data_IF_232447026797
#
_entry.id   IF_232447026797
#
_cell.length_a   1.000
_cell.length_b   1.000
_cell.length_c   1.000
_cell.angle_alpha   90.00
_cell.angle_beta   90.00
_cell.angle_gamma   90.00
#
_symmetry.space_group_name_H-M   'P 1'
#
loop_
_entity.id
_entity.type
_entity.pdbx_description
1 polymer ?
#
# COMPACT_ATOMS: atom_id res chain seq x y z
N UNK A 1 10.07 13.30 9.30
CA UNK A 1 8.48 14.01 8.70
C UNK A 1 7.47 13.14 8.81
N UNK A 2 6.06 13.57 10.08
CA UNK A 2 4.98 12.60 10.39
C UNK A 2 4.16 12.66 9.29
N UNK A 3 4.08 11.08 8.92
CA UNK A 3 2.68 11.53 7.68
C UNK A 3 1.46 10.77 8.07
N UNK A 4 0.68 11.72 7.31
CA UNK A 4 -0.75 11.16 7.80
C UNK A 4 -0.91 9.98 6.86
N UNK A 5 -1.68 9.09 7.23
CA UNK A 5 -2.27 7.82 6.40
C UNK A 5 -3.59 7.80 6.08
N UNK A 6 -3.90 8.20 5.26
CA UNK A 6 -5.67 7.91 4.87
C UNK A 6 -6.25 6.45 4.30
N UNK A 7 -6.76 6.35 3.85
CA UNK A 7 -7.77 5.46 2.97
C UNK A 7 -8.00 6.60 1.47
N UNK A 8 -7.68 5.77 0.11
CA UNK A 8 -8.06 6.22 -0.86
C UNK A 8 -9.67 6.24 -1.05
N UNK A 9 -10.05 7.40 -1.86
CA UNK A 9 -11.48 7.80 -2.05
C UNK A 9 -11.52 7.48 -3.28
N UNK A 10 -12.99 6.79 -3.77
CA UNK A 10 -13.45 6.60 -5.27
C UNK A 10 -13.87 8.37 -5.79
N UNK A 11 -13.22 8.96 -6.50
CA UNK A 11 -13.62 10.23 -7.15
C UNK A 11 -14.05 10.65 -8.52
N UNK A 12 -14.89 10.68 -9.38
CA UNK A 12 -15.09 10.88 -10.35
C UNK A 12 -13.75 11.18 -11.46
N UNK A 13 -13.04 11.75 -11.09
CA UNK A 13 -11.86 12.39 -11.31
C UNK A 13 -10.73 10.92 -11.17
N UNK A 14 -11.08 10.16 -10.75
CA UNK A 14 -9.98 9.16 -10.19
C UNK A 14 -8.93 9.38 -9.93
N UNK A 15 -8.67 10.53 -8.65
CA UNK A 15 -7.78 11.54 -8.38
C UNK A 15 -6.38 10.63 -7.57
N UNK A 16 -7.07 9.50 -7.05
CA UNK A 16 -6.05 9.00 -5.92
C UNK A 16 -5.38 7.74 -7.02
N UNK A 17 -6.11 7.02 -8.04
CA UNK A 17 -6.14 5.92 -8.84
C UNK A 17 -4.43 6.70 -9.60
N UNK A 18 -5.01 8.34 -9.82
CA UNK A 18 -3.86 8.99 -10.72
C UNK A 18 -2.86 8.74 -10.50
N UNK A 19 -3.04 10.00 -8.77
CA UNK A 19 -1.72 10.04 -7.71
C UNK A 19 -0.70 8.80 -7.89
N UNK A 20 -1.68 7.21 -7.82
CA UNK A 20 -1.34 6.06 -7.67
C UNK A 20 -0.11 5.78 -8.52
N UNK A 21 -0.98 6.13 -10.03
CA UNK A 21 -0.27 5.20 -11.58
C UNK A 21 0.90 6.62 -11.96
N UNK A 22 0.74 7.84 -10.98
CA UNK A 22 2.05 8.34 -11.75
C UNK A 22 2.57 8.63 -10.82
N UNK A 23 2.90 7.74 -9.71
CA UNK A 23 3.75 7.54 -7.91
C UNK A 23 4.83 6.38 -9.28
N UNK A 24 4.05 5.10 -9.75
CA UNK A 24 4.89 4.03 -10.34
C UNK A 24 5.43 4.95 -11.65
N UNK A 25 4.56 5.69 -12.51
CA UNK A 25 5.70 6.07 -13.64
C UNK A 25 6.86 6.81 -13.24
N UNK A 26 6.45 8.19 -12.07
CA UNK A 26 7.62 8.81 -11.31
C UNK A 26 8.97 7.89 -10.81
N UNK A 27 8.33 6.57 -10.57
CA UNK A 27 9.64 5.71 -10.08
C UNK A 27 10.55 5.17 -11.01
N UNK A 28 9.92 4.62 -12.08
CA UNK A 28 10.68 4.18 -13.09
C UNK A 28 12.09 4.15 -13.74
N UNK A 29 12.31 5.79 -13.81
CA UNK A 29 13.92 6.41 -13.66
C UNK A 29 14.57 5.96 -13.25
N UNK A 30 14.19 6.16 -11.70
CA UNK A 30 14.99 5.92 -10.83
C UNK A 30 15.35 4.19 -9.95
N UNK A 31 14.04 4.22 -10.23
CA UNK A 31 14.22 2.27 -10.78
C UNK A 31 15.50 2.08 -11.65
N UNK A 32 15.09 1.93 -12.13
CA UNK A 32 16.41 1.97 -13.89
C UNK A 32 17.62 2.25 -13.22
N UNK A 33 18.09 3.81 -13.01
CA UNK A 33 19.52 4.31 -12.68
C UNK A 33 20.06 3.44 -11.50
N UNK A 34 19.12 2.70 -10.43
CA UNK A 34 19.75 1.80 -9.72
C UNK A 34 19.81 0.38 -9.95
N UNK A 35 19.52 -0.11 -11.11
CA UNK A 35 19.60 -1.36 -11.21
C UNK A 35 18.24 -2.49 -11.16
N UNK A 36 17.17 -1.55 -11.03
CA UNK A 36 15.89 -2.21 -10.50
C UNK A 36 14.78 -2.55 -12.13
N UNK A 37 15.67 -2.06 -13.19
CA UNK A 37 15.32 -2.09 -14.48
C UNK A 37 14.54 -3.91 -14.95
N UNK A 38 14.91 -4.66 -14.25
CA UNK A 38 14.89 -6.18 -14.23
C UNK A 38 13.44 -6.25 -13.92
N UNK A 39 12.97 -5.65 -12.77
CA UNK A 39 11.41 -6.05 -12.60
C UNK A 39 10.38 -4.67 -13.07
N UNK A 40 10.81 -3.66 -13.20
CA UNK A 40 10.01 -2.72 -13.80
C UNK A 40 10.05 -2.62 -14.75
N UNK A 41 11.10 -2.90 -16.27
CA UNK A 41 10.94 -2.25 -17.20
C UNK A 41 11.99 -1.05 -17.07
N UNK A 42 11.84 -0.31 -18.46
CA UNK A 42 12.26 1.21 -18.35
C UNK A 42 11.35 1.81 -18.99
N UNK A 43 10.60 0.98 -19.31
CA UNK A 43 8.85 1.88 -19.85
C UNK A 43 8.17 2.79 -18.38
N UNK A 44 7.17 3.61 -18.79
CA UNK A 44 6.53 4.15 -17.84
C UNK A 44 5.07 2.96 -17.98
N UNK A 45 5.25 2.48 -16.49
CA UNK A 45 3.97 1.23 -16.45
C UNK A 45 2.76 1.73 -17.07
N UNK A 46 2.16 3.13 -16.77
CA UNK A 46 0.84 3.53 -17.50
C UNK A 46 0.86 3.52 -19.39
N UNK A 47 1.99 3.48 -19.81
CA UNK A 47 2.17 3.05 -21.44
C UNK A 47 2.36 1.32 -21.31
N UNK A 48 2.91 1.13 -20.71
CA UNK A 48 3.56 -0.21 -20.94
C UNK A 48 2.69 -1.17 -20.37
N UNK A 49 1.81 -1.17 -19.67
CA UNK A 49 0.62 -1.69 -19.06
C UNK A 49 -1.21 -1.34 -19.29
N UNK A 50 -1.56 -1.70 -20.47
CA UNK A 50 -3.32 -1.42 -20.51
C UNK A 50 -3.90 -1.93 -19.72
N UNK A 51 -5.00 -0.82 -18.92
CA UNK A 51 -5.35 -1.03 -17.69
C UNK A 51 -5.10 -0.54 -16.56
N UNK A 52 -3.95 -0.19 -16.67
CA UNK A 52 -2.90 0.29 -14.86
C UNK A 52 -3.82 1.07 -14.83
N UNK A 53 -4.37 2.15 -14.65
CA UNK A 53 -5.32 3.38 -14.17
C UNK A 53 -6.55 2.57 -13.77
N UNK A 54 -7.28 1.65 -14.27
CA UNK A 54 -8.74 1.53 -14.09
C UNK A 54 -8.52 0.07 -13.50
N UNK A 55 -7.40 -0.46 -13.03
CA UNK A 55 -6.65 -1.27 -11.88
C UNK A 55 -6.54 -0.74 -10.35
N UNK A 56 -6.28 0.12 -10.37
CA UNK A 56 -6.11 1.21 -9.09
C UNK A 56 -7.44 1.97 -8.63
N UNK A 57 -8.28 2.01 -10.15
CA UNK A 57 -9.61 2.50 -10.34
C UNK A 57 -10.65 1.80 -9.27
N UNK A 58 -10.72 0.11 -9.88
CA UNK A 58 -11.13 -1.00 -9.28
C UNK A 58 -10.77 -0.99 -8.28
N UNK A 59 -9.47 -1.43 -7.99
CA UNK A 59 -9.14 -1.54 -6.54
C UNK A 59 -9.54 -0.44 -5.04
N UNK A 60 -9.22 1.04 -5.47
CA UNK A 60 -10.07 1.84 -4.37
C UNK A 60 -11.23 1.71 -4.41
N UNK A 61 -12.31 1.29 -5.58
CA UNK A 61 -13.96 1.13 -5.41
C UNK A 61 -14.56 0.08 -4.64
N UNK A 62 -13.02 -1.39 -4.42
CA UNK A 62 -13.51 -2.74 -3.76
C UNK A 62 -12.85 -2.13 -2.28
N UNK A 63 -12.09 -1.39 -2.22
CA UNK A 63 -11.72 -1.28 -0.36
C UNK A 63 -13.00 -0.14 -0.15
N UNK A 64 -13.75 0.98 -0.77
CA UNK A 64 -14.31 1.48 -0.33
C UNK A 64 -15.77 0.82 -0.43
N UNK A 65 -16.22 -0.02 -1.33
CA UNK A 65 -17.45 -1.15 -0.96
C UNK A 65 -17.19 -2.07 0.15
N UNK A 66 -15.76 -2.76 0.44
CA UNK A 66 -16.02 -3.19 2.15
C UNK A 66 -16.19 -2.17 3.26
N UNK A 67 -15.57 -0.92 3.29
CA UNK A 67 -15.73 -0.23 4.02
C UNK A 67 -16.94 0.29 4.67
N UNK A 68 -17.77 0.25 3.61
CA UNK A 68 -19.42 0.73 3.48
C UNK A 68 -20.13 -0.62 3.97
N UNK A 69 -19.83 -1.80 3.75
CA UNK A 69 -20.03 -3.04 3.88
C UNK A 69 -19.78 -3.34 5.84
N UNK A 70 -18.53 -3.02 6.18
CA UNK A 70 -18.33 -3.26 6.99
C UNK A 70 -18.73 -2.00 8.60
N UNK A 71 -19.10 -0.98 7.87
CA UNK A 71 -19.83 0.11 8.50
C UNK A 71 -20.92 -0.07 8.90
N UNK A 72 -22.09 -1.40 8.23
CA UNK A 72 -23.21 -0.83 8.29
C UNK A 72 -23.48 -2.71 8.64
N UNK A 73 -22.75 -3.39 8.60
CA UNK A 73 -22.97 -4.53 9.89
C UNK A 73 -23.03 -4.48 10.97
N UNK A 74 -23.55 -3.79 11.53
CA UNK A 74 -24.21 -3.31 13.85
C UNK A 74 -24.47 -4.66 13.70
N UNK A 75 -25.27 -5.73 12.72
CA UNK A 75 -25.77 -6.84 13.22
C UNK A 75 -25.46 -8.34 12.91
N UNK A 76 -23.83 -8.17 13.38
CA UNK A 76 -22.82 -9.21 13.31
C UNK A 76 -23.55 -10.40 12.24
N UNK A 77 -23.96 -9.65 10.45
CA UNK A 77 -23.72 -10.58 9.60
C UNK A 77 -22.36 -10.58 8.87
N UNK A 78 -22.32 -12.16 8.18
CA UNK A 78 -21.28 -12.23 7.50
C UNK A 78 -20.95 -11.22 6.36
N UNK A 79 -19.57 -10.59 6.41
CA UNK A 79 -19.52 -9.38 4.96
C UNK A 79 -18.76 -10.56 4.27
N UNK A 80 -19.85 -10.43 3.24
CA UNK A 80 -19.36 -11.06 1.57
C UNK A 80 -17.81 -11.01 1.28
N UNK A 81 -17.68 -9.74 1.06
CA UNK A 81 -16.34 -9.33 0.78
C UNK A 81 -15.19 -9.51 1.80
N UNK A 82 -14.22 -10.13 0.95
CA UNK A 82 -12.69 -10.14 1.50
C UNK A 82 -12.50 -8.60 1.91
N UNK A 83 -11.97 -8.52 2.91
CA UNK A 83 -10.88 -7.45 3.55
C UNK A 83 -9.96 -6.46 2.58
N UNK A 84 -10.06 -5.81 1.88
CA UNK A 84 -9.19 -4.84 1.05
C UNK A 84 -9.29 -3.47 1.33
N UNK A 85 -7.77 -2.64 1.98
CA UNK A 85 -7.41 -1.36 1.89
C UNK A 85 -6.59 -0.84 0.94
N UNK A 86 -7.11 0.51 0.38
CA UNK A 86 -6.04 0.96 -0.48
C UNK A 86 -5.84 2.27 0.43
N UNK A 87 -4.22 2.45 0.53
CA UNK A 87 -4.12 3.63 1.42
C UNK A 87 -2.88 4.40 0.87
N UNK A 88 -3.09 5.94 1.12
CA UNK A 88 -2.40 7.10 0.87
C UNK A 88 -1.62 7.63 1.67
N UNK A 89 0.00 7.29 1.97
CA UNK A 89 0.65 8.53 2.61
C UNK A 89 0.99 9.92 2.23
N UNK A 90 0.40 10.73 3.12
CA UNK A 90 0.57 11.90 2.90
C UNK A 90 1.76 12.65 3.74
N UNK A 91 2.22 13.40 2.88
CA UNK A 91 3.54 14.38 4.31
C UNK A 91 2.49 15.81 3.87
N UNK A 92 3.02 16.60 5.20
CA UNK A 92 2.51 17.61 5.55
C UNK A 92 3.34 19.05 4.73
N UNK A 93 2.70 20.16 4.00
CA UNK A 93 3.54 20.88 3.68
C UNK A 93 3.81 22.10 4.72
N UNK A 94 5.11 22.58 4.80
CA UNK A 94 4.91 24.12 5.53
C UNK A 94 3.87 25.03 4.91
N UNK A 95 3.25 25.38 6.06
CA UNK A 95 1.85 26.60 5.86
C UNK A 95 2.50 27.39 5.36
N UNK A 96 2.23 27.63 4.09
CA UNK A 96 2.58 29.40 3.74
C UNK A 96 2.37 30.55 4.66
N UNK A 97 3.60 31.01 4.91
CA UNK A 97 4.13 32.04 6.33
C UNK A 97 3.45 33.47 5.58
N UNK A 98 2.13 33.42 4.92
CA UNK A 98 1.24 34.79 4.56
C UNK A 98 1.05 35.85 6.05
N UNK A 99 1.94 36.27 5.89
CA UNK A 99 2.74 37.27 7.04
C UNK A 99 1.35 38.11 7.25
N UNK A 100 0.78 37.88 7.86
CA UNK A 100 -0.17 39.20 8.37
C UNK A 100 -1.24 38.32 9.57
N UNK A 101 -0.93 38.88 10.84
CA UNK A 101 -1.33 37.98 12.44
C UNK A 101 -2.53 37.87 12.28
N UNK A 102 -3.61 37.16 12.57
CA UNK A 102 -4.69 36.62 13.52
C UNK A 102 -4.77 36.01 13.61
N UNK A 103 -4.86 34.64 14.45
CA UNK A 103 -5.93 33.95 14.88
C UNK A 103 -6.65 32.65 13.85
N UNK A 104 -6.29 32.50 12.16
CA UNK A 104 -6.65 31.44 11.53
C UNK A 104 -6.10 30.24 11.68
N UNK A 105 -6.39 29.31 12.21
CA UNK A 105 -5.98 27.71 12.20
C UNK A 105 -5.20 28.03 10.88
N UNK A 106 -3.49 27.62 10.97
CA UNK A 106 -2.63 27.50 9.17
C UNK A 106 -3.80 25.72 9.05
N UNK A 107 -4.32 26.22 7.86
CA UNK A 107 -4.04 25.15 6.70
C UNK A 107 -3.66 24.24 6.16
N UNK A 108 -3.26 23.70 7.06
CA UNK A 108 -2.20 22.68 6.63
C UNK A 108 -2.30 21.55 4.98
N UNK A 109 -1.80 22.16 4.36
CA UNK A 109 -1.55 21.34 2.92
C UNK A 109 -0.99 20.38 3.10
N UNK A 110 -1.52 18.85 2.77
CA UNK A 110 -1.10 17.31 2.48
C UNK A 110 -0.90 16.84 0.85
N UNK A 111 0.41 16.66 0.96
CA UNK A 111 0.51 16.14 -0.42
C UNK A 111 0.94 14.61 -0.13
N UNK A 112 0.24 13.81 -1.18
CA UNK A 112 0.13 12.65 -1.36
C UNK A 112 1.93 12.10 -1.80
N UNK A 113 2.48 11.41 -0.75
CA UNK A 113 3.69 10.97 -1.22
C UNK A 113 4.20 9.46 -1.28
N UNK A 114 3.27 8.79 -0.86
CA UNK A 114 3.40 6.84 -1.34
C UNK A 114 1.85 6.38 -1.54
N UNK A 115 1.96 5.18 -1.67
CA UNK A 115 0.43 4.66 -1.84
C UNK A 115 1.18 3.04 -1.10
N UNK A 116 -0.11 2.19 -0.44
CA UNK A 116 0.32 0.59 -0.75
C UNK A 116 -1.46 0.54 -0.74
N UNK A 117 -1.50 -0.92 -1.06
CA UNK A 117 -2.74 -1.82 -1.35
C UNK A 117 -2.52 -3.37 -0.70
N UNK A 118 -3.61 -3.18 -0.01
CA UNK A 118 -3.65 -4.80 0.83
C UNK A 118 -5.22 -5.22 0.74
N UNK A 119 -4.80 -6.67 0.02
CA UNK A 119 -5.65 -7.75 0.09
C UNK A 119 -5.84 -8.93 1.12
N UNK A 120 -6.80 -9.20 1.98
CA UNK A 120 -6.90 -10.48 2.34
C UNK A 120 -7.16 -11.68 1.68
N UNK A 121 -6.30 -12.74 1.73
CA UNK A 121 -6.40 -14.24 1.40
C UNK A 121 -6.22 -14.08 -0.15
N UNK A 122 -5.32 -13.73 -0.75
CA UNK A 122 -5.12 -12.92 -1.80
C UNK A 122 -3.38 -13.13 -2.43
N UNK A 123 -3.42 -13.58 -3.47
CA UNK A 123 -2.05 -13.74 -3.61
C UNK A 123 -2.02 -13.41 -5.69
N UNK A 124 -1.17 -12.59 -5.91
CA UNK A 124 -1.20 -12.45 -7.67
C UNK A 124 -0.67 -13.62 -8.26
N UNK A 125 -1.17 -13.86 -9.50
CA UNK A 125 -1.56 -15.05 -10.54
C UNK A 125 0.28 -15.50 -10.57
N UNK A 126 0.89 -14.50 -10.92
CA UNK A 126 2.35 -14.61 -11.36
C UNK A 126 2.87 -15.34 -9.84
N UNK A 127 2.27 -15.48 -8.85
CA UNK A 127 3.02 -16.11 -7.55
C UNK A 127 3.10 -17.31 -7.40
N UNK A 128 1.36 -17.64 -7.98
CA UNK A 128 0.70 -19.16 -7.86
C UNK A 128 1.33 -19.75 -9.01
N UNK A 129 1.59 -18.80 -10.38
CA UNK A 129 2.35 -19.36 -11.19
C UNK A 129 3.57 -20.50 -11.00
N UNK A 130 4.11 -19.87 -9.79
CA UNK A 130 5.89 -20.12 -9.09
C UNK A 130 5.55 -21.98 -9.07
N UNK A 131 6.14 -22.75 -9.96
CA UNK A 131 6.17 -23.74 -9.33
C UNK A 131 6.76 -24.05 -8.09
N UNK A 132 8.27 -23.74 -7.76
CA UNK A 132 8.81 -23.68 -6.26
C UNK A 132 8.14 -23.13 -5.05
N UNK A 133 6.54 -22.12 -5.27
CA UNK A 133 5.68 -21.81 -4.46
C UNK A 133 5.10 -22.70 -4.15
N UNK A 134 4.41 -23.78 -5.36
CA UNK A 134 3.24 -24.28 -4.51
C UNK A 134 2.90 -25.05 -3.50
N UNK A 135 3.78 -25.37 -2.65
CA UNK A 135 4.44 -26.11 -1.58
C UNK A 135 3.62 -25.40 -0.31
N UNK A 136 3.48 -23.83 -0.74
CA UNK A 136 3.42 -22.74 0.45
C UNK A 136 1.76 -22.24 0.12
N UNK A 137 1.50 -21.77 -1.27
CA UNK A 137 0.57 -20.80 -1.87
C UNK A 137 -0.71 -22.08 -2.00
N UNK A 138 -0.42 -23.12 -2.01
CA UNK A 138 -1.78 -24.16 -1.92
C UNK A 138 -2.50 -24.20 -0.70
N UNK A 139 -1.39 -24.49 0.03
CA UNK A 139 -1.91 -24.70 1.75
C UNK A 139 -2.16 -23.28 2.33
N UNK A 140 -1.86 -22.38 2.00
CA UNK A 140 -1.93 -21.08 2.30
C UNK A 140 -3.32 -20.51 1.96
N UNK A 141 -4.00 -20.77 0.68
CA UNK A 141 -5.25 -20.44 0.33
C UNK A 141 -6.14 -21.43 0.58
N UNK A 142 -6.18 -22.49 0.43
CA UNK A 142 -6.81 -23.38 0.82
C UNK A 142 -7.14 -23.31 2.79
N UNK A 143 -5.98 -22.94 3.44
CA UNK A 143 -6.96 -22.05 4.60
C UNK A 143 -7.24 -21.34 4.90
N UNK A 144 -7.30 -20.42 3.64
CA UNK A 144 -8.43 -19.46 3.58
C UNK A 144 -9.91 -19.42 3.08
N UNK A 145 -9.72 -20.60 2.67
CA UNK A 145 -11.09 -21.28 2.19
C UNK A 145 -12.30 -21.56 2.89
N UNK A 146 -12.14 -21.68 4.49
CA UNK A 146 -12.92 -22.05 5.70
C UNK A 146 -13.78 -21.27 6.11
N UNK A 147 -14.83 -21.69 6.98
CA UNK A 147 -15.21 -20.57 7.68
C UNK A 147 -14.71 -20.13 8.65
N UNK A 148 -13.43 -20.21 9.39
CA UNK A 148 -12.59 -19.69 9.92
C UNK A 148 -11.12 -19.96 9.74
N UNK A 149 -10.65 -19.84 8.50
CA UNK A 149 -9.98 -19.79 7.88
C UNK A 149 -8.41 -18.96 7.89
N UNK A 150 -7.29 -19.68 8.37
CA UNK A 150 -6.29 -18.99 8.58
C UNK A 150 -5.96 -17.54 7.43
N UNK A 151 -6.38 -16.80 8.10
CA UNK A 151 -6.23 -15.41 7.46
C UNK A 151 -5.18 -14.70 7.60
N UNK A 152 -4.78 -14.43 6.41
CA UNK A 152 -3.52 -14.05 6.01
C UNK A 152 -3.54 -12.96 5.00
N UNK A 153 -3.22 -11.14 4.90
CA UNK A 153 -3.18 -10.40 4.04
C UNK A 153 -2.24 -9.97 3.35
N UNK A 154 -2.00 -10.12 1.91
CA UNK A 154 -0.91 -9.16 0.86
C UNK A 154 -0.97 -7.86 0.63
N UNK A 155 0.21 -7.80 0.79
CA UNK A 155 0.66 -5.95 0.54
C UNK A 155 1.34 -6.25 -1.03
N UNK A 156 0.34 -6.28 -1.72
CA UNK A 156 0.29 -6.03 -3.12
C UNK A 156 1.08 -4.58 -3.79
N UNK A 157 0.72 -3.64 -3.14
CA UNK A 157 1.51 -2.12 -3.75
C UNK A 157 1.94 -1.98 -2.70
N UNK A 158 3.21 -1.24 -2.93
CA UNK A 158 3.85 -0.51 -1.94
C UNK A 158 4.65 0.43 -2.63
N UNK A 159 4.37 1.45 -2.86
CA UNK A 159 5.09 2.52 -4.03
C UNK A 159 5.24 4.01 -2.66
N UNK A 160 6.47 4.54 -3.48
CA UNK A 160 6.62 6.16 -3.04
C UNK A 160 6.84 7.02 -4.36
N UNK A 161 5.77 8.51 -4.22
CA UNK A 161 5.97 9.04 -5.24
C UNK A 161 7.71 9.95 -5.48
N UNK A 162 8.08 10.01 -6.69
CA UNK A 162 9.14 10.42 -6.94
C UNK A 162 9.24 12.16 -7.94
N UNK A 163 7.95 12.83 -7.93
CA UNK A 163 7.51 13.67 -8.77
C UNK A 163 8.24 14.92 -7.96
N UNK A 164 8.38 14.72 -6.18
CA UNK A 164 9.02 15.47 -5.73
C UNK A 164 9.81 15.55 -5.57
N UNK A 165 10.58 16.18 -5.95
CA UNK A 165 11.96 16.56 -5.87
C UNK A 165 12.54 16.24 -4.37
N UNK A 166 12.20 16.99 -3.18
CA UNK A 166 12.37 17.17 -2.03
C UNK A 166 12.41 15.88 -1.52
N UNK A 167 13.88 15.06 -1.42
CA UNK A 167 12.94 13.63 -0.93
C UNK A 167 12.97 13.68 0.80
N UNK A 168 12.92 14.75 1.67
CA UNK A 168 12.33 14.89 2.78
C UNK A 168 10.96 14.71 3.16
N UNK A 169 10.24 14.83 2.14
CA UNK A 169 8.66 14.65 2.00
C UNK A 169 8.17 13.22 1.76
N UNK A 170 8.74 12.31 1.25
CA UNK A 170 8.79 10.88 1.01
C UNK A 170 9.68 9.93 1.30
N UNK A 171 10.71 10.59 2.09
CA UNK A 171 11.40 9.66 2.94
C UNK A 171 10.79 8.99 4.07
N UNK A 172 10.54 7.84 4.20
CA UNK A 172 9.58 7.01 5.37
C UNK A 172 8.54 6.79 4.95
N UNK A 173 7.67 6.90 3.94
CA UNK A 173 6.39 6.92 3.78
C UNK A 173 6.11 5.43 3.56
N UNK A 174 6.83 4.69 2.97
CA UNK A 174 6.89 3.48 2.79
C UNK A 174 6.66 2.99 4.05
N UNK A 175 7.91 2.72 5.06
CA UNK A 175 7.58 2.64 6.36
C UNK A 175 6.41 2.99 7.47
N UNK A 176 6.17 4.37 7.28
CA UNK A 176 4.38 4.39 7.84
C UNK A 176 3.57 4.02 7.22
N UNK A 177 3.52 3.66 5.79
CA UNK A 177 2.49 2.69 5.19
C UNK A 177 2.65 1.60 5.98
N UNK A 178 3.83 0.91 5.67
CA UNK A 178 3.68 -0.98 6.53
C UNK A 178 3.36 -0.94 7.96
N UNK A 179 3.68 -0.08 7.89
CA UNK A 179 3.57 0.19 10.22
C UNK A 179 2.09 -0.06 10.32
N UNK A 180 1.41 0.93 9.59
CA UNK A 180 -0.45 1.20 9.50
C UNK A 180 -0.68 0.04 8.95
N UNK A 181 -0.43 -0.91 8.25
CA UNK A 181 -1.29 -1.82 7.80
C UNK A 181 -0.78 -2.59 8.90
N UNK A 182 -0.07 -2.62 9.59
CA UNK A 182 0.44 -3.86 10.34
C UNK A 182 -0.23 -4.22 11.86
N UNK A 183 -0.67 -2.65 11.93
CA UNK A 183 -1.50 -2.28 12.86
C UNK A 183 -3.26 -2.50 12.64
N UNK A 184 -3.64 -2.34 11.50
CA UNK A 184 -4.82 -2.25 11.33
C UNK A 184 -5.35 -3.88 10.70
N UNK A 185 -4.22 -4.48 10.30
CA UNK A 185 -4.30 -6.28 10.03
C UNK A 185 -4.30 -6.96 11.33
N UNK A 186 -3.59 -6.26 12.24
CA UNK A 186 -4.03 -7.19 13.79
C UNK A 186 -4.48 -6.60 14.71
N UNK A 187 -5.03 -5.29 14.77
CA UNK A 187 -5.39 -4.79 15.76
C UNK A 187 -7.26 -5.04 15.35
N UNK A 188 -7.76 -4.83 14.20
CA UNK A 188 -9.37 -4.83 13.37
C UNK A 188 -9.34 -5.95 13.05
N UNK A 189 -8.34 -6.90 12.32
CA UNK A 189 -8.97 -7.88 11.87
C UNK A 189 -8.43 -9.54 12.59
N UNK A 190 -7.31 -9.36 13.27
CA UNK A 190 -7.13 -10.32 14.00
C UNK A 190 -6.48 -11.25 13.47
N UNK A 191 -5.70 -10.27 12.33
CA UNK A 191 -4.94 -11.31 11.22
C UNK A 191 -3.16 -11.30 11.95
N UNK A 192 -2.68 -12.47 11.74
CA UNK A 192 -1.45 -12.65 12.24
C UNK A 192 -0.15 -13.25 11.27
N UNK A 193 -0.45 -12.81 9.76
CA UNK A 193 0.64 -12.84 9.03
C UNK A 193 0.04 -11.71 7.92
N UNK A 194 1.43 -11.52 7.51
CA UNK A 194 1.53 -10.59 6.32
C UNK A 194 2.42 -11.14 5.41
N UNK A 195 2.15 -11.04 4.08
CA UNK A 195 2.68 -11.66 3.15
C UNK A 195 2.98 -10.45 1.96
N UNK A 196 4.24 -10.78 1.42
CA UNK A 196 5.04 -9.21 0.52
C UNK A 196 5.81 -10.63 -0.67
N UNK A 197 5.59 -10.38 -2.13
CA UNK A 197 6.33 -10.12 -2.61
C UNK A 197 7.46 -9.59 -3.12
N UNK A 198 8.84 -9.85 -2.71
CA UNK A 198 9.88 -8.80 -3.30
C UNK A 198 10.58 -9.16 -4.29
N UNK A 199 11.13 -8.69 -5.39
CA UNK A 199 12.52 -8.62 -6.45
C UNK A 199 13.88 -9.15 -5.75
N UNK A 200 14.49 -10.05 -5.50
CA UNK A 200 15.69 -10.07 -5.24
C UNK A 200 16.44 -9.18 -5.81
N UNK A 201 16.69 -8.84 -7.32
CA UNK A 201 17.55 -7.96 -7.85
C UNK A 201 17.84 -7.13 -6.78
N UNK A 202 18.97 -6.25 -8.19
CA UNK A 202 19.54 -4.86 -7.03
C UNK A 202 20.01 -5.16 -6.10
N UNK A 203 20.77 -6.08 -5.52
CA UNK A 203 21.37 -6.63 -4.38
C UNK A 203 20.52 -6.80 -2.97
N UNK A 204 19.41 -7.10 -3.38
CA UNK A 204 18.16 -7.79 -2.35
C UNK A 204 17.78 -6.38 -1.10
N UNK A 205 18.10 -5.25 -2.20
CA UNK A 205 17.71 -3.87 -1.22
C UNK A 205 16.38 -4.17 -0.41
N UNK A 206 15.21 -4.34 -1.49
CA UNK A 206 13.80 -4.26 -0.92
C UNK A 206 13.65 -5.62 0.13
N UNK A 207 14.23 -6.66 -0.51
CA UNK A 207 14.00 -7.69 0.33
C UNK A 207 14.54 -7.25 1.97
N UNK A 208 15.51 -6.49 1.96
CA UNK A 208 16.59 -6.19 3.06
C UNK A 208 15.21 -5.24 3.43
N UNK A 209 14.96 -4.17 2.84
CA UNK A 209 13.92 -3.29 3.36
C UNK A 209 13.08 -3.72 4.53
N UNK A 210 12.21 -4.59 3.76
CA UNK A 210 10.93 -5.48 4.30
C UNK A 210 11.09 -6.25 5.43
N UNK A 211 12.30 -6.95 5.52
CA UNK A 211 12.87 -7.80 6.72
C UNK A 211 13.04 -6.70 7.99
N UNK A 212 13.34 -5.34 7.63
CA UNK A 212 14.01 -4.31 8.37
C UNK A 212 12.55 -4.13 9.10
N UNK A 213 11.36 -3.86 8.50
CA UNK A 213 10.43 -3.32 8.64
C UNK A 213 9.66 -4.35 9.64
N UNK A 214 9.67 -5.80 9.57
CA UNK A 214 9.20 -7.12 10.00
C UNK A 214 9.78 -7.00 11.29
N UNK A 215 10.52 -6.74 11.02
CA UNK A 215 11.58 -6.99 13.24
C UNK A 215 10.92 -5.87 14.00
N UNK A 216 10.13 -4.58 13.73
CA UNK A 216 10.50 -3.28 14.38
C UNK A 216 9.61 -3.68 15.71
N UNK A 217 8.84 -4.86 15.98
CA UNK A 217 7.78 -5.27 16.98
C UNK A 217 9.02 -5.98 18.26
N UNK A 218 9.25 -5.59 19.06
CA UNK A 218 9.61 -5.86 20.28
C UNK A 218 10.54 -4.71 20.86
N UNK A 219 10.31 -3.68 21.88
CA UNK A 219 10.73 -3.49 23.00
C UNK A 219 9.87 -2.44 23.99
N UNK A 220 9.11 -3.38 24.13
CA UNK A 220 8.21 -2.99 25.63
C UNK A 220 8.48 -3.82 26.49
N UNK A 221 9.66 -4.33 27.54
CA UNK A 221 10.14 -4.84 28.32
C UNK A 221 10.03 -3.73 30.12
N UNK A 222 9.24 -4.91 31.22
CA UNK A 222 9.24 -4.15 32.61
C UNK A 222 7.79 -3.31 32.96
#
# INVERSE_FOLDING_TARGET
>A
MPFRIRDAVPSPSDDDAKFITSAFDSSIPHLSSIGSAGQWGTDQLSVARPGFLARHASAIADAEAYRLASSSSSSGAPIKNKPVRVLIAEAALPGRDDGDGAGHEQQRYYLPVGAATLRANYLPQYVLDQEHLQGVTGPLLAGAAGEGGGDFMYLEVLITDFREPARDYRKGAGAALVQYAKEWVGKELGMHAMYVDCWAGNGEKLVRYIISSSSSSSLGTG
#
